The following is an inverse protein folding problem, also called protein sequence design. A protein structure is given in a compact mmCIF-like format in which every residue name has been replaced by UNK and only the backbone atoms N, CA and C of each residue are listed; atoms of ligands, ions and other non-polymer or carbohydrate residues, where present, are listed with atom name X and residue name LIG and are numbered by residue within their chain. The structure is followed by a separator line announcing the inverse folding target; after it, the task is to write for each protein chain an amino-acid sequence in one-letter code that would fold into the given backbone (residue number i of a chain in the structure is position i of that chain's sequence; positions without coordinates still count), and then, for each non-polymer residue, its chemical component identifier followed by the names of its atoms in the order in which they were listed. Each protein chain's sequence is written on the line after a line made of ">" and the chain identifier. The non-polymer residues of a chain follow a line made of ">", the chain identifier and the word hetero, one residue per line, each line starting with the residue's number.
data_IF_980655826105
#
_entry.id   IF_980655826105
#
_cell.length_a   1.000
_cell.length_b   1.000
_cell.length_c   1.000
_cell.angle_alpha   90.00
_cell.angle_beta   90.00
_cell.angle_gamma   90.00
#
_symmetry.space_group_name_H-M   'P 1'
#
loop_
_entity.id
_entity.type
_entity.pdbx_description
1 polymer ?
#
# COMPACT_ATOMS: atom_id res chain seq x y z
N UNK A 1 -0.52 11.98 -8.00
CA UNK A 1 -0.55 10.86 -9.77
C UNK A 1 -0.40 11.47 -10.66
N UNK A 2 -0.40 10.94 -11.41
CA UNK A 2 0.27 11.41 -13.22
C UNK A 2 -1.19 11.53 -13.88
N UNK A 3 -1.73 12.59 -13.56
CA UNK A 3 -2.63 13.02 -14.75
C UNK A 3 -2.72 13.05 -16.38
N UNK A 4 -3.28 12.35 -16.71
CA UNK A 4 -2.79 12.47 -18.59
C UNK A 4 -3.97 12.53 -19.17
N UNK A 5 -4.34 14.05 -19.87
CA UNK A 5 -5.79 14.33 -20.13
C UNK A 5 -5.68 13.66 -21.46
N UNK A 6 -7.40 13.14 -21.45
CA UNK A 6 -7.86 12.46 -22.52
C UNK A 6 -7.24 11.04 -22.60
N UNK A 7 -6.33 10.26 -22.04
CA UNK A 7 -6.02 8.91 -21.74
C UNK A 7 -7.14 8.14 -20.93
N UNK A 8 -7.39 7.09 -21.28
CA UNK A 8 -8.19 5.84 -20.36
C UNK A 8 -7.49 5.76 -19.11
N UNK A 9 -8.59 5.59 -18.31
CA UNK A 9 -7.99 5.02 -17.02
C UNK A 9 -7.14 3.95 -16.74
N UNK A 10 -6.13 3.64 -15.89
CA UNK A 10 -5.43 2.81 -15.94
C UNK A 10 -4.79 2.47 -14.28
N UNK A 11 -4.61 1.22 -14.11
CA UNK A 11 -4.29 0.61 -12.89
C UNK A 11 -2.93 0.28 -13.04
N UNK A 12 -2.12 1.15 -13.07
CA UNK A 12 -0.39 0.34 -13.80
C UNK A 12 0.22 0.07 -12.00
N UNK A 13 0.51 -1.10 -11.87
CA UNK A 13 1.19 -2.11 -11.01
C UNK A 13 2.88 -1.61 -10.71
N UNK A 14 3.29 -1.15 -10.05
CA UNK A 14 4.63 -0.77 -9.78
C UNK A 14 5.56 -1.97 -8.88
N UNK A 15 6.57 -2.56 -9.44
CA UNK A 15 7.54 -3.07 -8.27
C UNK A 15 7.96 -2.13 -7.21
N UNK A 16 8.93 -1.79 -6.46
CA UNK A 16 9.73 -0.93 -5.87
C UNK A 16 10.96 -0.52 -6.38
N UNK A 17 11.06 -0.98 -7.61
CA UNK A 17 12.05 -0.20 -8.40
C UNK A 17 11.61 0.52 -9.63
N UNK A 18 10.60 0.73 -9.57
CA UNK A 18 9.21 1.40 -10.44
C UNK A 18 9.20 0.71 -11.58
N UNK A 19 9.48 -0.77 -11.81
CA UNK A 19 9.41 -1.76 -12.85
C UNK A 19 7.18 -2.19 -13.27
N UNK A 20 7.24 -1.50 -14.33
CA UNK A 20 5.89 -1.55 -14.86
C UNK A 20 6.12 -3.78 -14.85
N UNK A 21 5.15 -4.19 -13.86
CA UNK A 21 4.63 -5.57 -13.72
C UNK A 21 3.13 -5.54 -14.57
N UNK A 22 2.29 -4.86 -14.27
CA UNK A 22 1.18 -5.44 -14.81
C UNK A 22 0.38 -3.81 -15.08
N UNK A 23 -0.44 -4.00 -16.44
CA UNK A 23 -1.29 -2.69 -16.53
C UNK A 23 -2.96 -3.14 -16.85
N UNK A 24 -3.82 -2.38 -16.11
CA UNK A 24 -5.05 -3.03 -16.15
C UNK A 24 -6.09 -1.82 -16.32
N UNK A 25 -6.76 -2.62 -17.53
CA UNK A 25 -7.85 -0.95 -17.80
C UNK A 25 -8.81 -0.76 -17.17
N UNK A 26 -9.16 0.52 -16.15
CA UNK A 26 -10.40 0.81 -15.61
C UNK A 26 -11.75 1.15 -16.39
N UNK A 27 -11.54 1.45 -16.85
CA UNK A 27 -12.67 1.93 -18.39
C UNK A 27 -14.01 1.45 -18.36
N UNK A 28 -13.95 -0.02 -18.04
CA UNK A 28 -15.75 -0.53 -18.43
C UNK A 28 -15.61 -0.92 -16.37
N UNK A 29 -14.36 -0.76 -15.67
CA UNK A 29 -14.86 -1.19 -14.17
C UNK A 29 -15.53 -0.01 -13.14
N UNK A 30 -16.77 -0.87 -12.35
CA UNK A 30 -17.20 0.35 -11.44
C UNK A 30 -16.64 0.46 -10.42
N UNK A 31 -16.43 0.91 -9.94
CA UNK A 31 -15.77 1.78 -8.40
C UNK A 31 -15.98 0.83 -7.61
N UNK A 32 -16.93 -0.51 -7.27
CA UNK A 32 -16.54 -1.61 -6.42
C UNK A 32 -16.19 -2.63 -7.30
N UNK A 33 -16.45 -2.54 -8.22
CA UNK A 33 -15.25 -3.57 -9.10
C UNK A 33 -13.58 -3.40 -8.66
N UNK A 34 -13.36 -1.88 -8.42
CA UNK A 34 -12.02 -1.55 -8.65
C UNK A 34 -11.86 -1.98 -7.30
N UNK A 35 -12.48 -1.59 -6.53
CA UNK A 35 -12.31 -1.81 -5.09
C UNK A 35 -11.97 -3.16 -4.33
N UNK A 36 -12.84 -4.11 -5.30
CA UNK A 36 -12.74 -5.87 -4.61
C UNK A 36 -10.99 -6.16 -5.39
N UNK A 37 -10.88 -5.40 -6.91
CA UNK A 37 -9.30 -5.75 -7.36
C UNK A 37 -8.75 -5.66 -6.44
N UNK A 38 -8.23 -4.27 -5.75
CA UNK A 38 -7.46 -3.97 -5.18
C UNK A 38 -7.37 -4.82 -3.79
N UNK A 39 -8.60 -5.43 -3.11
CA UNK A 39 -8.55 -6.48 -2.18
C UNK A 39 -7.95 -7.61 -2.35
N UNK A 40 -8.21 -8.05 -3.63
CA UNK A 40 -7.55 -9.28 -4.28
C UNK A 40 -6.06 -9.14 -4.59
N UNK A 41 -5.67 -8.19 -4.97
CA UNK A 41 -4.40 -7.52 -4.91
C UNK A 41 -3.35 -7.60 -3.51
N UNK A 42 -4.20 -7.45 -2.20
CA UNK A 42 -3.76 -7.34 -1.49
C UNK A 42 -3.27 -5.76 -0.45
N UNK A 43 -3.83 -4.66 -1.40
CA UNK A 43 -3.98 -3.42 -0.84
C UNK A 43 -4.88 -3.44 0.16
N UNK A 44 -4.41 -2.70 0.97
CA UNK A 44 -5.13 -2.12 2.43
C UNK A 44 -5.34 -0.86 2.50
N UNK A 45 -7.05 -0.87 3.06
CA UNK A 45 -7.95 0.04 2.89
C UNK A 45 -7.48 0.58 3.88
N UNK A 46 -7.39 2.09 4.44
CA UNK A 46 -7.79 2.64 5.56
C UNK A 46 -8.76 3.33 5.52
N UNK A 47 -9.28 3.20 6.87
CA UNK A 47 -10.34 3.90 7.10
C UNK A 47 -10.61 5.80 6.67
N UNK A 48 -9.66 6.29 7.36
CA UNK A 48 -9.33 7.55 7.10
C UNK A 48 -7.42 7.68 6.24
N UNK A 49 -7.94 8.86 6.23
CA UNK A 49 -6.36 9.00 5.57
C UNK A 49 -5.41 9.44 6.43
N UNK A 50 -5.55 9.42 7.72
CA UNK A 50 -4.27 10.18 9.17
C UNK A 50 -4.13 8.51 9.76
N UNK A 51 -5.05 7.92 9.72
CA UNK A 51 -4.88 6.42 10.58
C UNK A 51 -3.50 5.33 10.03
N UNK A 52 -3.30 4.63 10.61
CA UNK A 52 -2.13 3.70 11.52
C UNK A 52 -2.67 2.73 10.17
N UNK A 53 -1.40 2.22 9.59
CA UNK A 53 -1.29 0.65 8.86
C UNK A 53 -1.28 0.13 9.87
N UNK A 54 -2.04 -1.27 9.85
CA UNK A 54 -1.49 -2.07 10.78
C UNK A 54 -0.70 -3.08 10.46
N UNK A 55 0.21 -3.76 11.38
CA UNK A 55 1.38 -3.84 11.32
C UNK A 55 1.66 -5.48 10.64
N UNK A 56 0.69 -6.42 10.09
CA UNK A 56 -0.01 -7.01 9.63
C UNK A 56 -0.03 -6.69 7.87
N UNK A 57 0.06 -5.59 7.52
CA UNK A 57 -0.32 -5.15 6.10
C UNK A 57 0.53 -3.96 6.01
N UNK A 58 1.91 -3.88 6.96
CA UNK A 58 2.65 -2.53 6.60
C UNK A 58 3.44 -2.90 5.62
N UNK A 59 3.73 -3.77 4.77
CA UNK A 59 4.33 -4.00 3.92
C UNK A 59 3.58 -4.51 2.27
N UNK A 60 2.23 -5.02 2.69
CA UNK A 60 0.77 -5.24 1.63
C UNK A 60 0.95 -4.37 0.73
N UNK A 61 1.02 -4.40 -0.46
CA UNK A 61 0.72 -6.00 -1.13
C UNK A 61 2.52 -6.82 -1.22
N UNK A 62 2.84 -6.16 -0.69
CA UNK A 62 4.77 -6.87 -1.15
C UNK A 62 4.38 -7.60 0.19
N UNK A 63 5.22 -8.65 0.13
CA UNK A 63 5.76 -9.62 1.00
C UNK A 63 6.82 -9.40 1.98
N UNK A 64 7.99 -8.52 1.69
CA UNK A 64 9.34 -8.52 2.15
C UNK A 64 9.36 -6.64 2.05
N UNK A 65 10.00 -6.24 3.42
CA UNK A 65 10.32 -5.06 2.86
C UNK A 65 11.00 -4.50 1.58
N UNK A 66 11.27 -3.87 0.45
CA UNK A 66 11.87 -3.74 -0.30
C UNK A 66 14.01 -3.30 0.24
N UNK A 67 13.74 -2.92 1.64
CA UNK A 67 15.13 -2.33 2.28
C UNK A 67 15.58 -3.35 2.81
N UNK A 68 16.24 -4.02 2.46
CA UNK A 68 16.96 -5.51 3.13
C UNK A 68 17.85 -4.49 4.34
N UNK A 69 17.92 -3.55 4.75
CA UNK A 69 19.16 -2.99 5.70
C UNK A 69 18.23 -1.97 7.05
N UNK A 70 16.98 -1.54 6.58
CA UNK A 70 16.32 -0.93 8.17
C UNK A 70 16.30 -1.90 8.88
N UNK A 71 16.69 -1.23 10.41
CA UNK A 71 15.79 -2.27 11.14
C UNK A 71 14.17 -2.02 11.40
N UNK A 72 13.63 -3.05 11.40
CA UNK A 72 11.75 -2.18 11.58
C UNK A 72 12.28 -1.15 13.04
N UNK A 73 11.00 0.21 12.32
CA UNK A 73 10.91 0.48 13.71
C UNK A 73 10.19 0.05 14.54
N UNK A 74 10.45 -0.64 15.44
CA UNK A 74 9.99 -1.11 16.81
C UNK A 74 8.63 -0.34 16.78
N UNK A 75 7.71 -0.66 17.30
CA UNK A 75 6.30 -0.33 17.61
C UNK A 75 7.09 0.05 19.27
N UNK A 76 6.75 2.01 19.07
CA UNK A 76 7.21 2.66 20.40
C UNK A 76 6.43 2.44 21.57
N UNK A 77 6.39 1.29 21.84
CA UNK A 77 6.01 0.78 23.29
C UNK A 77 6.87 0.96 24.49
N UNK A 78 7.14 1.95 25.16
CA UNK A 78 7.89 2.32 26.27
C UNK A 78 8.79 1.91 26.96
N UNK A 79 9.55 2.77 27.77
CA UNK A 79 9.58 1.50 29.41
C UNK A 79 9.08 2.73 30.49
N UNK A 80 8.18 2.04 31.23
CA UNK A 80 8.07 1.95 32.82
C UNK A 80 9.65 1.79 33.00
N UNK A 81 10.16 2.14 34.14
CA UNK A 81 10.98 2.31 35.06
C UNK A 81 11.32 3.26 36.02
N UNK A 82 10.60 3.67 37.20
CA UNK A 82 11.22 3.01 38.65
C UNK A 82 11.74 4.21 39.22
N UNK A 83 11.40 4.58 40.07
CA UNK A 83 12.05 5.58 41.72
C UNK A 83 13.17 5.99 41.71
N UNK A 84 13.30 6.78 41.54
CA UNK A 84 14.69 7.71 42.70
C UNK A 84 13.75 9.35 43.40
#
# INVERSE_FOLDING_TARGET
>A
MKHIPGADPELVLLNHYYQELDRIALTDMTRSEINELLGKLGFYKKAEKEDEVPEEFRFSPAKDSPFKDEPTPKPSSEPEHADL
#
